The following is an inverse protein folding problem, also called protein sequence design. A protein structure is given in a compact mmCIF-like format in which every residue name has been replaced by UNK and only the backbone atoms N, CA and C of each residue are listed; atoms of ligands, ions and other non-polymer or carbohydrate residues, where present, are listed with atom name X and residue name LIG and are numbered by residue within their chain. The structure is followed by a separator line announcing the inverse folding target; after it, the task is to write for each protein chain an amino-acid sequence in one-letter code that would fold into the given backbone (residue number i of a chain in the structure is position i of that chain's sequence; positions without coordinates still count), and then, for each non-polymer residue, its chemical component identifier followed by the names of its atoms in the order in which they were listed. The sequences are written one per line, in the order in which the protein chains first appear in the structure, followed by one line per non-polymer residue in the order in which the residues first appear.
data_IF_254016465630
#
_entry.id   IF_254016465630
#
_cell.length_a   1.000
_cell.length_b   1.000
_cell.length_c   1.000
_cell.angle_alpha   90.00
_cell.angle_beta   90.00
_cell.angle_gamma   90.00
#
_symmetry.space_group_name_H-M   'P 1'
#
loop_
_entity.id
_entity.type
_entity.pdbx_description
1 polymer ?
#
# COMPACT_ATOMS: atom_id res chain seq x y z
N UNK A 1 -2.20 -9.90 -5.26
CA UNK A 1 -2.08 -9.19 -4.15
C UNK A 1 -2.63 -10.40 -2.71
N UNK A 2 -1.77 -10.12 -1.70
CA UNK A 2 -2.28 -10.52 -0.55
C UNK A 2 -3.49 -9.81 0.18
N UNK A 3 -4.31 -10.18 0.73
CA UNK A 3 -4.90 -9.35 1.62
C UNK A 3 -5.04 -9.61 2.69
N UNK A 4 -4.61 -9.06 3.63
CA UNK A 4 -3.67 -9.75 5.19
C UNK A 4 -4.73 -8.63 6.23
N UNK A 5 -5.90 -8.38 6.00
CA UNK A 5 -7.07 -7.95 6.71
C UNK A 5 -8.51 -7.98 5.47
N UNK A 6 -9.20 -9.08 5.68
CA UNK A 6 -10.23 -9.18 4.55
C UNK A 6 -11.40 -8.05 4.48
N UNK A 7 -12.03 -7.75 3.64
CA UNK A 7 -12.78 -6.35 3.88
C UNK A 7 -13.77 -6.84 4.78
N UNK A 8 -14.47 -5.79 5.48
CA UNK A 8 -15.45 -5.83 6.27
C UNK A 8 -16.48 -4.59 6.24
N UNK A 9 -17.85 -4.93 5.58
CA UNK A 9 -18.73 -3.61 5.59
C UNK A 9 -20.11 -3.20 6.86
N UNK A 10 -19.12 -3.41 7.99
CA UNK A 10 -19.87 -3.04 9.49
C UNK A 10 -19.09 -1.78 9.64
N UNK A 11 -17.56 -2.07 10.21
CA UNK A 11 -16.58 -1.23 10.97
C UNK A 11 -15.46 -1.19 9.84
N UNK A 12 -14.64 -0.44 10.38
CA UNK A 12 -13.84 0.76 9.40
C UNK A 12 -12.63 1.19 10.65
N UNK A 13 -11.49 1.80 10.18
CA UNK A 13 -10.39 1.89 10.96
C UNK A 13 -9.70 1.15 11.18
N UNK A 14 -8.61 1.24 12.03
CA UNK A 14 -7.49 0.48 12.86
C UNK A 14 -8.02 -0.56 13.77
N UNK A 15 -8.23 -1.53 13.41
CA UNK A 15 -9.05 -3.05 15.20
C UNK A 15 -8.10 -3.54 15.53
N UNK A 16 -7.77 -3.67 16.69
CA UNK A 16 -8.86 -3.42 17.24
C UNK A 16 -9.03 -1.72 17.92
N UNK A 17 -8.00 -0.99 18.33
CA UNK A 17 -8.04 -0.02 18.74
C UNK A 17 -8.40 1.10 17.65
N UNK A 18 -9.25 2.33 17.71
CA UNK A 18 -9.40 3.11 16.60
C UNK A 18 -10.21 2.61 15.60
N UNK A 19 -11.55 2.06 15.93
CA UNK A 19 -12.04 1.20 15.13
C UNK A 19 -13.48 2.19 15.07
N UNK A 20 -14.20 2.41 14.71
CA UNK A 20 -15.53 3.06 13.95
C UNK A 20 -16.86 2.32 13.27
N UNK A 21 -17.78 2.65 13.51
CA UNK A 21 -19.07 1.88 12.67
C UNK A 21 -18.98 2.13 11.54
N UNK A 22 -19.57 1.22 10.23
CA UNK A 22 -20.15 1.95 8.82
C UNK A 22 -21.15 2.94 9.33
N UNK A 23 -21.15 4.17 8.52
CA UNK A 23 -22.38 4.99 8.86
C UNK A 23 -23.28 4.55 8.92
N UNK A 24 -24.63 4.52 9.95
CA UNK A 24 -25.86 4.19 10.36
C UNK A 24 -25.96 2.70 10.68
N UNK A 25 -24.36 2.23 10.87
CA UNK A 25 -24.63 0.50 11.58
C UNK A 25 -24.41 0.68 13.25
N UNK A 26 -25.12 -0.31 14.03
CA UNK A 26 -25.10 -0.55 14.91
C UNK A 26 -23.35 -0.67 15.49
N UNK A 27 -22.83 0.00 16.32
CA UNK A 27 -21.06 -0.57 16.44
C UNK A 27 -21.45 -2.18 17.69
N UNK A 28 -20.55 -2.86 16.78
CA UNK A 28 -21.00 -4.54 17.68
C UNK A 28 -18.87 -4.37 18.19
N UNK A 29 -18.70 -4.71 19.61
CA UNK A 29 -17.54 -5.16 19.87
C UNK A 29 -17.34 -6.84 18.82
N UNK A 30 -16.48 -6.86 18.30
CA UNK A 30 -16.14 -7.74 17.82
C UNK A 30 -14.96 -8.23 18.08
N UNK A 31 -14.31 -9.88 18.04
CA UNK A 31 -13.46 -10.48 18.81
C UNK A 31 -12.55 -10.40 16.94
N UNK A 32 -12.09 -9.26 16.60
CA UNK A 32 -11.48 -9.35 15.15
C UNK A 32 -9.49 -9.48 15.65
N UNK A 33 -9.24 -10.70 15.03
CA UNK A 33 -7.72 -10.50 15.10
C UNK A 33 -7.36 -10.81 13.67
N UNK A 34 -6.24 -9.91 14.09
CA UNK A 34 -5.39 -9.47 12.42
C UNK A 34 -4.61 -10.95 12.40
N UNK A 35 -4.97 -11.27 10.75
CA UNK A 35 -4.88 -12.45 10.19
C UNK A 35 -3.38 -12.11 9.08
N UNK A 36 -2.57 -12.49 9.82
CA UNK A 36 -1.27 -12.56 8.78
C UNK A 36 -1.82 -13.27 7.52
N UNK A 37 -1.31 -13.14 6.33
CA UNK A 37 -1.83 -14.06 5.43
C UNK A 37 -1.04 -15.49 5.61
N UNK A 38 -1.58 -16.65 6.31
CA UNK A 38 -1.23 -17.62 6.17
C UNK A 38 -0.74 -18.68 4.78
N UNK A 39 0.61 -18.25 4.25
CA UNK A 39 1.19 -19.22 3.01
C UNK A 39 1.43 -20.05 3.70
N UNK A 40 0.58 -20.99 3.61
CA UNK A 40 0.67 -22.33 4.13
C UNK A 40 0.15 -23.32 2.97
N UNK A 41 0.71 -24.25 2.51
CA UNK A 41 0.54 -25.71 1.97
C UNK A 41 -0.65 -26.25 2.03
N UNK A 42 -2.38 -26.30 1.91
CA UNK A 42 -2.65 -27.07 2.67
C UNK A 42 -2.74 -28.56 3.16
N UNK A 43 -2.86 -29.18 4.40
CA UNK A 43 -2.69 -30.09 4.73
C UNK A 43 -2.21 -31.37 4.24
N UNK A 44 -2.98 -31.46 3.01
CA UNK A 44 -3.21 -32.66 2.00
C UNK A 44 -1.53 -32.38 1.04
N UNK A 45 -1.08 -31.48 1.07
CA UNK A 45 0.15 -30.84 0.62
C UNK A 45 1.59 -30.88 1.14
N UNK A 46 2.38 -31.49 1.67
CA UNK A 46 3.25 -31.73 1.91
C UNK A 46 4.58 -30.77 1.00
N UNK A 47 5.59 -30.42 1.81
CA UNK A 47 6.33 -29.77 0.59
C UNK A 47 7.16 -30.70 -0.60
N UNK A 48 7.19 -32.00 0.09
CA UNK A 48 8.09 -32.68 -0.49
C UNK A 48 6.86 -33.02 -1.85
N UNK A 49 5.27 -33.01 -1.73
CA UNK A 49 4.36 -33.27 -2.74
C UNK A 49 4.38 -32.09 -3.56
N UNK A 50 4.37 -30.88 -2.78
CA UNK A 50 4.38 -29.45 -3.81
C UNK A 50 5.44 -29.73 -4.76
N UNK A 51 6.84 -29.82 -4.41
CA UNK A 51 8.00 -30.02 -5.42
C UNK A 51 7.64 -30.84 -6.69
N UNK A 52 6.94 -32.33 -6.13
CA UNK A 52 6.71 -33.05 -6.99
C UNK A 52 5.96 -32.63 -8.26
N UNK A 53 4.92 -32.08 -7.48
CA UNK A 53 3.59 -31.04 -8.57
C UNK A 53 4.06 -29.95 -9.38
N UNK A 54 5.15 -29.04 -8.87
CA UNK A 54 5.75 -28.61 -9.63
C UNK A 54 6.89 -28.81 -10.56
N UNK A 55 7.47 -30.09 -10.47
CA UNK A 55 8.54 -30.71 -11.20
C UNK A 55 7.17 -31.12 -12.28
N UNK A 56 6.54 -31.86 -12.34
CA UNK A 56 5.68 -32.50 -13.32
C UNK A 56 5.00 -31.20 -14.21
N UNK A 57 4.72 -30.04 -13.58
CA UNK A 57 4.03 -28.56 -14.44
C UNK A 57 5.48 -27.99 -14.96
N UNK A 58 6.74 -28.31 -14.82
CA UNK A 58 7.80 -27.17 -15.40
C UNK A 58 7.94 -28.88 -16.32
N UNK A 59 7.75 -30.06 -16.21
CA UNK A 59 7.62 -30.78 -17.40
C UNK A 59 7.13 -30.99 -18.81
N UNK A 60 5.38 -30.69 -18.37
CA UNK A 60 4.61 -30.50 -19.55
C UNK A 60 4.63 -29.12 -19.83
N UNK A 61 5.04 -27.74 -19.04
CA UNK A 61 5.62 -26.49 -19.85
C UNK A 61 6.80 -26.38 -20.70
N UNK A 62 7.83 -27.43 -20.45
CA UNK A 62 8.77 -27.49 -21.22
C UNK A 62 8.68 -28.13 -22.63
N UNK A 63 7.56 -29.01 -22.52
CA UNK A 63 7.10 -29.80 -23.52
C UNK A 63 5.92 -28.66 -24.21
N UNK A 64 5.12 -27.53 -23.58
CA UNK A 64 4.68 -27.03 -24.44
C UNK A 64 5.17 -25.52 -24.96
N UNK A 65 6.18 -25.37 -24.39
CA UNK A 65 7.15 -24.40 -24.79
C UNK A 65 8.11 -24.75 -26.03
N UNK A 66 7.69 -26.15 -26.45
CA UNK A 66 8.19 -26.45 -28.04
C UNK A 66 7.19 -26.20 -28.77
N UNK A 67 5.57 -25.72 -28.64
CA UNK A 67 4.72 -26.19 -29.06
C UNK A 67 4.06 -24.91 -29.60
N UNK A 68 4.33 -24.01 -28.30
CA UNK A 68 3.28 -22.53 -28.50
C UNK A 68 5.23 -20.96 -28.24
N UNK A 69 5.10 -20.49 -29.42
CA UNK A 69 5.84 -19.28 -29.56
C UNK A 69 4.79 -18.55 -28.39
N UNK A 70 3.78 -18.12 -28.24
CA UNK A 70 2.92 -16.95 -27.97
C UNK A 70 3.04 -16.32 -26.26
N UNK A 71 3.01 -15.35 -26.80
CA UNK A 71 3.40 -14.35 -25.09
C UNK A 71 2.58 -14.36 -23.87
N UNK A 72 1.33 -14.83 -24.42
CA UNK A 72 0.39 -15.15 -23.28
C UNK A 72 0.82 -16.38 -22.24
N UNK A 73 0.93 -17.45 -23.04
CA UNK A 73 1.78 -18.28 -22.31
C UNK A 73 3.20 -18.26 -20.92
N UNK A 74 3.99 -17.11 -21.47
CA UNK A 74 5.05 -16.64 -21.06
C UNK A 74 4.85 -16.24 -19.64
N UNK A 75 3.43 -14.96 -20.13
CA UNK A 75 3.24 -14.36 -18.79
C UNK A 75 2.65 -14.79 -17.62
N UNK A 76 1.34 -15.76 -17.90
CA UNK A 76 1.52 -16.22 -16.66
C UNK A 76 2.55 -17.73 -16.17
N UNK A 77 3.14 -17.95 -16.66
CA UNK A 77 4.01 -18.75 -16.36
C UNK A 77 5.44 -17.48 -14.93
N UNK A 78 5.67 -16.68 -15.30
CA UNK A 78 6.05 -15.33 -14.55
C UNK A 78 5.34 -15.04 -13.40
N UNK A 79 3.91 -14.99 -13.29
CA UNK A 79 2.82 -14.69 -12.40
C UNK A 79 3.09 -15.83 -11.33
N UNK A 80 3.20 -17.05 -12.11
CA UNK A 80 3.03 -18.05 -11.32
C UNK A 80 4.20 -18.25 -10.53
N UNK A 81 5.53 -18.25 -11.39
CA UNK A 81 6.73 -18.69 -10.41
C UNK A 81 6.70 -17.38 -9.00
N UNK A 82 6.43 -16.09 -9.67
CA UNK A 82 6.36 -15.26 -8.03
C UNK A 82 5.69 -15.21 -7.19
N UNK A 83 3.91 -16.17 -7.58
CA UNK A 83 3.57 -16.72 -6.38
C UNK A 83 4.09 -17.92 -5.85
N UNK A 84 4.57 -18.82 -6.01
CA UNK A 84 5.39 -19.66 -5.60
C UNK A 84 6.44 -19.66 -5.19
N UNK A 85 7.34 -18.59 -5.71
CA UNK A 85 8.47 -17.84 -4.72
C UNK A 85 8.05 -17.54 -3.58
N UNK A 86 7.16 -16.65 -3.73
CA UNK A 86 6.45 -16.11 -2.15
C UNK A 86 5.73 -17.44 -1.72
N UNK A 87 5.32 -18.13 -1.79
CA UNK A 87 4.45 -19.49 -0.86
C UNK A 87 6.10 -19.97 -0.29
N UNK A 88 6.83 -19.84 -0.79
CA UNK A 88 7.99 -21.32 -0.52
C UNK A 88 9.25 -20.29 0.18
N UNK A 89 9.10 -19.10 -0.02
CA UNK A 89 10.31 -18.37 1.06
C UNK A 89 10.27 -18.12 2.65
N UNK A 90 10.89 -18.86 3.20
CA UNK A 90 10.90 -19.01 4.68
C UNK A 90 10.51 -17.19 4.95
N UNK A 91 11.64 -16.58 4.61
CA UNK A 91 11.79 -15.42 4.70
C UNK A 91 10.48 -14.48 4.81
N UNK A 92 9.97 -14.86 3.73
CA UNK A 92 8.65 -14.22 2.85
C UNK A 92 7.19 -14.47 4.40
N UNK A 93 7.32 -15.65 4.35
CA UNK A 93 6.40 -16.42 5.73
C UNK A 93 6.90 -15.70 7.34
N UNK A 94 7.92 -15.73 7.39
CA UNK A 94 8.21 -15.16 8.65
C UNK A 94 8.00 -13.60 8.59
N UNK A 95 7.56 -13.15 7.20
CA UNK A 95 7.61 -11.81 6.97
C UNK A 95 6.32 -11.10 7.60
N UNK A 96 5.55 -12.14 7.44
CA UNK A 96 3.51 -11.77 7.68
C UNK A 96 3.66 -12.55 9.26
N UNK A 97 4.44 -12.92 10.10
CA UNK A 97 3.98 -13.41 11.34
C UNK A 97 4.45 -12.12 12.42
N UNK A 98 3.62 -11.13 11.90
CA UNK A 98 4.00 -9.97 12.50
C UNK A 98 3.43 -9.58 13.97
N UNK A 99 2.10 -10.94 14.58
CA UNK A 99 1.50 -10.66 15.75
C UNK A 99 2.21 -11.21 17.02
N UNK A 100 3.81 -12.20 16.68
CA UNK A 100 4.31 -12.79 17.41
C UNK A 100 5.77 -11.82 17.52
N UNK A 101 5.47 -10.61 17.21
CA UNK A 101 6.96 -10.00 17.18
C UNK A 101 6.92 -9.43 18.84
N UNK A 102 8.38 -8.94 18.77
CA UNK A 102 8.58 -8.64 20.83
C UNK A 102 7.53 -7.57 20.66
N UNK A 103 7.43 -7.18 22.13
CA UNK A 103 5.87 -6.56 22.70
C UNK A 103 6.49 -5.36 22.56
N UNK A 104 8.01 -4.86 22.37
CA UNK A 104 8.77 -3.67 22.24
C UNK A 104 8.26 -3.16 20.80
N UNK A 105 8.17 -4.25 20.07
CA UNK A 105 7.81 -3.87 18.65
C UNK A 105 6.18 -3.46 18.29
N UNK A 106 5.75 -4.27 18.82
CA UNK A 106 4.24 -4.03 19.05
C UNK A 106 3.96 -3.07 19.49
N UNK A 107 4.21 -2.28 20.44
CA UNK A 107 3.73 -1.27 21.43
C UNK A 107 4.74 0.02 20.10
N UNK A 108 5.56 0.10 19.54
CA UNK A 108 6.39 0.85 18.78
C UNK A 108 5.21 1.35 17.34
N UNK A 109 4.91 0.33 16.92
CA UNK A 109 3.96 0.10 15.75
C UNK A 109 2.30 0.51 16.05
N UNK A 110 1.99 0.29 17.65
CA UNK A 110 0.46 0.13 17.68
C UNK A 110 0.45 -1.45 17.68
N UNK A 111 -0.66 -1.84 18.41
CA UNK A 111 -1.46 -3.20 18.57
C UNK A 111 -2.46 -3.20 18.09
N UNK A 112 -2.38 -2.40 16.62
CA UNK A 112 -3.61 -2.29 15.66
C UNK A 112 -3.10 -2.83 13.98
N UNK A 113 -4.45 -3.03 13.14
CA UNK A 113 -3.97 -3.88 12.15
C UNK A 113 -3.40 -2.89 10.87
N UNK A 114 -3.09 -1.49 11.60
CA UNK A 114 -2.76 -0.80 10.43
C UNK A 114 -0.90 -0.45 10.69
N UNK A 115 -0.83 -0.60 12.44
CA UNK A 115 0.79 -0.80 13.15
C UNK A 115 1.37 -2.13 12.42
N UNK A 116 0.21 -3.22 12.54
CA UNK A 116 1.07 -4.57 12.00
C UNK A 116 0.93 -4.64 10.70
N UNK A 117 0.11 -3.92 9.95
CA UNK A 117 0.71 -3.91 8.28
C UNK A 117 2.22 -3.10 7.63
N UNK A 118 2.22 -2.14 8.96
CA UNK A 118 3.55 -1.24 8.34
C UNK A 118 4.94 -1.87 9.29
N UNK A 119 4.25 -2.91 10.42
CA UNK A 119 5.19 -3.80 10.56
C UNK A 119 5.72 -4.83 9.54
N UNK A 120 4.61 -5.46 8.80
CA UNK A 120 4.80 -5.95 7.74
C UNK A 120 5.58 -5.36 7.11
N UNK A 121 5.09 -4.52 6.52
CA UNK A 121 5.49 -4.13 5.43
C UNK A 121 7.10 -3.46 5.63
N UNK A 122 7.61 -3.45 6.47
CA UNK A 122 9.20 -3.32 7.04
C UNK A 122 9.91 -4.74 6.79
N UNK A 123 9.32 -5.86 7.57
CA UNK A 123 9.75 -7.00 6.94
C UNK A 123 9.97 -7.68 5.57
N UNK A 124 8.48 -7.22 4.78
CA UNK A 124 8.42 -7.24 3.43
C UNK A 124 9.98 -6.88 3.10
N UNK A 125 9.71 -5.26 3.18
CA UNK A 125 11.03 -4.22 2.48
C UNK A 125 12.42 -5.18 2.72
N UNK A 126 13.11 -5.85 4.17
CA UNK A 126 13.61 -6.34 4.40
C UNK A 126 14.03 -7.47 3.82
N UNK A 127 13.10 -8.41 3.25
CA UNK A 127 12.97 -9.51 2.47
C UNK A 127 13.55 -9.49 1.27
N UNK A 128 13.60 -7.73 0.72
CA UNK A 128 13.77 -7.63 -0.59
C UNK A 128 12.18 -7.60 -1.76
N UNK A 129 11.15 -7.08 -0.92
CA UNK A 129 9.96 -7.34 -1.74
C UNK A 129 10.15 -5.16 -2.32
N UNK A 130 10.00 -5.90 -3.88
CA UNK A 130 9.96 -4.38 -4.61
C UNK A 130 9.10 -3.72 -3.94
N UNK A 131 8.18 -4.13 -4.19
CA UNK A 131 6.61 -2.79 -3.84
C UNK A 131 5.75 -3.27 -2.53
N UNK A 132 5.73 -2.81 -2.04
CA UNK A 132 4.45 -2.09 -1.00
C UNK A 132 3.83 -1.83 -0.48
N UNK A 133 1.98 -2.34 -0.79
CA UNK A 133 0.75 -1.25 -0.37
C UNK A 133 0.84 -1.41 0.84
N UNK A 134 0.32 -0.49 1.60
CA UNK A 134 -0.35 -0.51 3.14
C UNK A 134 -2.09 0.46 3.04
N UNK A 135 -2.89 0.08 3.41
CA UNK A 135 -3.83 0.92 3.80
C UNK A 135 -4.69 0.98 5.07
N UNK A 136 -5.20 2.07 5.25
CA UNK A 136 -5.62 2.36 7.07
C UNK A 136 -6.86 2.08 6.62
N UNK A 137 -7.26 0.76 7.19
CA UNK A 137 -8.87 0.52 6.86
C UNK A 137 -8.59 -0.11 5.34
N UNK A 138 -10.26 -0.32 4.66
CA UNK A 138 -10.53 -0.44 3.35
C UNK A 138 -11.86 0.36 3.23
N UNK A 139 -12.20 0.18 2.16
CA UNK A 139 -13.47 0.83 1.40
C UNK A 139 -13.72 2.46 2.56
N UNK A 140 -13.67 3.53 1.96
CA UNK A 140 -14.59 4.78 2.51
C UNK A 140 -13.95 4.89 3.85
N UNK A 141 -13.24 4.66 4.57
CA UNK A 141 -12.81 4.24 5.91
C UNK A 141 -11.92 5.93 5.91
N UNK A 142 -11.42 6.75 5.06
CA UNK A 142 -11.26 8.10 4.98
C UNK A 142 -12.53 9.25 4.21
N UNK A 143 -13.71 8.76 4.17
CA UNK A 143 -14.82 9.00 3.93
C UNK A 143 -14.75 9.79 5.15
N UNK A 144 -15.28 11.41 4.89
CA UNK A 144 -15.04 12.31 6.10
C UNK A 144 -16.10 13.54 5.33
N UNK A 145 -17.24 13.09 4.93
CA UNK A 145 -18.02 14.27 4.45
C UNK A 145 -19.19 14.06 5.85
N UNK A 146 -18.80 13.32 7.05
CA UNK A 146 -19.61 13.29 8.47
C UNK A 146 -18.27 13.52 9.39
N UNK A 147 -18.71 14.13 10.50
CA UNK A 147 -18.12 13.75 11.78
C UNK A 147 -16.43 13.72 11.54
N UNK A 148 -16.04 14.75 10.51
CA UNK A 148 -14.66 15.13 9.94
C UNK A 148 -13.78 15.46 11.02
N UNK A 149 -13.06 15.91 11.92
CA UNK A 149 -12.93 15.99 13.32
C UNK A 149 -12.65 15.14 14.27
N UNK A 150 -13.27 14.71 14.92
CA UNK A 150 -13.66 13.55 16.13
C UNK A 150 -12.95 12.63 15.08
N UNK A 151 -13.46 12.05 14.15
CA UNK A 151 -12.76 10.88 13.48
C UNK A 151 -11.50 10.78 13.06
N UNK A 152 -10.72 12.27 12.47
CA UNK A 152 -9.29 12.25 12.20
C UNK A 152 -8.77 12.26 13.52
N UNK A 153 -9.23 13.28 14.81
CA UNK A 153 -8.11 13.41 16.05
C UNK A 153 -8.34 11.81 16.64
N UNK A 154 -9.51 10.98 16.24
CA UNK A 154 -9.71 9.99 17.58
C UNK A 154 -9.14 8.57 16.94
N UNK A 155 -9.76 8.34 15.41
CA UNK A 155 -9.34 7.15 15.02
C UNK A 155 -8.72 7.24 13.43
N UNK A 156 -7.79 8.41 13.29
CA UNK A 156 -7.46 8.03 12.00
C UNK A 156 -5.84 8.72 11.90
N UNK A 157 -5.99 9.76 12.59
CA UNK A 157 -4.37 10.56 13.09
C UNK A 157 -3.95 9.83 13.89
N UNK A 158 -4.20 8.92 15.50
CA UNK A 158 -3.33 8.29 15.53
C UNK A 158 -2.78 6.97 15.28
N UNK A 159 -3.38 5.66 14.63
CA UNK A 159 -2.97 5.05 14.49
C UNK A 159 -1.68 5.59 13.24
N UNK A 160 -2.05 6.64 12.15
CA UNK A 160 -1.35 6.76 10.77
C UNK A 160 0.42 7.38 11.68
N UNK A 161 -0.28 8.43 12.49
CA UNK A 161 1.10 9.10 13.13
C UNK A 161 2.44 8.41 13.73
N UNK A 162 2.02 7.59 14.70
CA UNK A 162 2.70 6.29 15.56
C UNK A 162 2.90 4.79 13.97
N UNK A 163 2.08 5.03 13.58
CA UNK A 163 2.20 3.91 12.71
C UNK A 163 3.73 4.11 11.53
N UNK A 164 3.37 5.13 10.83
CA UNK A 164 4.39 5.95 10.24
C UNK A 164 5.83 6.19 10.48
N UNK A 165 5.83 6.84 11.79
CA UNK A 165 6.95 7.74 12.77
C UNK A 165 7.54 6.19 13.02
N UNK A 166 7.22 4.93 13.47
CA UNK A 166 7.81 3.67 13.60
C UNK A 166 8.60 3.21 12.52
N UNK A 167 7.95 3.49 11.35
CA UNK A 167 8.38 2.78 9.63
C UNK A 167 9.62 3.66 9.47
N UNK A 168 9.54 4.24 9.76
CA UNK A 168 10.46 5.58 8.94
C UNK A 168 11.99 5.62 10.21
N UNK A 169 11.79 5.32 10.87
CA UNK A 169 12.46 5.51 12.41
C UNK A 169 13.03 3.68 12.13
N UNK A 170 12.96 2.86 11.80
CA UNK A 170 12.95 1.39 11.85
C UNK A 170 13.79 1.15 10.63
N UNK A 171 13.11 1.70 9.26
CA UNK A 171 13.86 1.88 8.22
C UNK A 171 15.37 2.52 8.57
N UNK A 172 15.51 3.79 8.80
CA UNK A 172 16.11 4.15 9.34
C UNK A 172 17.35 3.81 10.05
N UNK A 173 17.14 3.13 11.26
CA UNK A 173 17.88 2.65 11.91
C UNK A 173 18.52 1.24 11.90
N UNK A 174 18.20 0.86 10.43
CA UNK A 174 18.39 -0.32 9.87
C UNK A 174 19.17 -0.37 8.30
N UNK A 175 19.57 1.22 7.89
CA UNK A 175 20.10 1.66 6.87
C UNK A 175 19.33 1.38 5.25
N UNK A 176 17.79 0.85 5.59
CA UNK A 176 16.70 1.34 4.34
C UNK A 176 16.08 1.84 3.74
N UNK A 177 16.53 3.01 4.59
CA UNK A 177 15.33 4.19 4.27
C UNK A 177 16.59 4.96 3.20
N UNK A 178 17.58 4.77 3.14
CA UNK A 178 18.27 5.43 2.14
C UNK A 178 18.26 4.81 0.59
N UNK A 179 17.38 3.54 0.47
CA UNK A 179 16.90 2.27 -0.81
C UNK A 179 15.42 2.52 -0.67
N UNK A 180 14.87 2.62 0.19
CA UNK A 180 13.24 2.86 0.08
C UNK A 180 12.69 4.03 0.20
N UNK A 181 12.11 4.10 -0.79
CA UNK A 181 10.70 5.20 -1.02
C UNK A 181 9.22 4.83 -0.97
N UNK A 182 9.35 5.78 0.25
CA UNK A 182 7.66 6.18 1.14
C UNK A 182 6.82 6.86 0.39
N UNK A 183 5.88 6.26 -0.21
CA UNK A 183 4.31 7.37 -0.22
C UNK A 183 3.46 6.83 0.11
N UNK A 184 3.05 8.18 0.62
CA UNK A 184 1.95 8.48 1.38
C UNK A 184 0.63 9.34 0.60
N UNK A 185 -0.15 8.74 0.23
CA UNK A 185 -1.14 9.73 -0.66
C UNK A 185 -2.65 9.04 -0.36
N UNK A 186 -3.25 10.17 -0.94
CA UNK A 186 -5.13 9.74 -1.05
C UNK A 186 -5.24 9.63 -2.63
N UNK A 187 -6.35 9.49 -2.83
CA UNK A 187 -7.09 9.64 -3.88
C UNK A 187 -7.24 10.86 -4.66
N UNK A 188 -7.72 11.79 -3.49
CA UNK A 188 -7.72 13.41 -3.74
C UNK A 188 -7.85 13.62 -2.82
N UNK A 189 -8.00 15.57 -2.66
CA UNK A 189 -7.99 16.41 -1.70
C UNK A 189 -9.21 16.81 -0.68
N UNK A 190 -9.93 17.42 -0.10
CA UNK A 190 -11.17 17.34 0.36
C UNK A 190 -11.31 19.14 0.20
N UNK A 191 -12.53 19.53 0.35
CA UNK A 191 -13.60 21.06 0.19
C UNK A 191 -12.45 22.05 0.74
N UNK A 192 -12.19 23.26 0.44
CA UNK A 192 -11.51 23.82 1.57
C UNK A 192 -13.08 24.16 2.28
N UNK A 193 -13.73 24.58 2.44
CA UNK A 193 -14.79 24.76 3.21
C UNK A 193 -15.55 23.45 3.75
N UNK A 194 -16.21 24.02 5.09
CA UNK A 194 -16.62 22.38 5.72
C UNK A 194 -18.10 22.56 4.73
N UNK A 195 -18.71 21.04 5.15
CA UNK A 195 -20.16 20.56 4.50
C UNK A 195 -20.55 20.50 5.75
N UNK A 196 -21.77 21.49 5.98
CA UNK A 196 -22.87 21.27 6.72
C UNK A 196 -24.00 20.85 5.87
N UNK A 197 -24.10 19.46 5.57
CA UNK A 197 -25.64 19.24 5.03
C UNK A 197 -26.46 18.52 6.64
N UNK A 198 -27.40 18.35 5.68
CA UNK A 198 -28.61 17.92 6.67
C UNK A 198 -28.35 16.26 7.24
N UNK A 199 -27.64 15.47 5.99
CA UNK A 199 -27.36 14.33 5.88
C UNK A 199 -26.72 13.78 7.10
N UNK A 200 -25.30 14.58 7.62
CA UNK A 200 -24.60 14.55 8.71
C UNK A 200 -24.55 15.08 9.82
N UNK A 201 -24.55 14.49 10.77
CA UNK A 201 -25.17 15.08 12.05
C UNK A 201 -23.68 16.36 12.46
N UNK A 202 -22.19 15.97 12.03
CA UNK A 202 -21.44 16.50 12.52
C UNK A 202 -20.58 16.91 11.29
N UNK A 203 -20.10 18.24 11.07
CA UNK A 203 -19.66 18.83 10.02
C UNK A 203 -18.24 17.59 9.29
N UNK A 204 -18.77 17.81 8.34
CA UNK A 204 -17.21 17.69 7.26
C UNK A 204 -16.56 18.04 5.98
N UNK A 205 -16.23 17.39 5.22
CA UNK A 205 -15.73 18.00 3.90
C UNK A 205 -16.03 17.04 2.79
N UNK A 206 -16.44 17.25 1.32
CA UNK A 206 -17.19 16.83 0.32
C UNK A 206 -15.50 16.39 -0.94
N UNK A 207 -15.57 16.05 -1.41
CA UNK A 207 -14.27 15.59 -2.15
C UNK A 207 -13.78 16.45 -3.17
N UNK A 208 -12.95 16.24 -3.36
CA UNK A 208 -11.36 17.83 -4.00
C UNK A 208 -10.70 17.40 -4.78
N UNK A 209 -11.10 16.85 -6.19
CA UNK A 209 -9.93 16.19 -7.17
C UNK A 209 -8.88 17.62 -7.51
N UNK A 210 -9.03 18.92 -6.73
CA UNK A 210 -8.02 20.32 -7.60
C UNK A 210 -6.67 20.08 -7.03
N UNK A 211 -6.74 20.06 -5.58
CA UNK A 211 -5.34 20.19 -4.95
C UNK A 211 -5.40 19.11 -4.03
N UNK A 212 -4.37 18.16 -3.10
CA UNK A 212 -4.22 17.32 -2.32
C UNK A 212 -2.48 17.75 -1.50
N UNK A 213 -2.50 17.02 -0.77
CA UNK A 213 -0.94 17.24 -0.49
C UNK A 213 -0.43 15.38 -0.10
N UNK A 214 1.25 15.47 -0.93
CA UNK A 214 1.32 13.78 -0.79
C UNK A 214 2.85 13.85 -0.03
N UNK A 215 2.82 12.47 0.42
CA UNK A 215 4.03 12.90 1.66
C UNK A 215 5.31 11.86 0.90
N UNK A 216 6.49 12.10 1.21
CA UNK A 216 7.39 11.64 0.37
C UNK A 216 8.92 11.35 1.28
N UNK A 217 9.15 10.39 1.93
CA UNK A 217 10.37 9.96 2.27
C UNK A 217 11.33 8.79 1.98
N UNK A 218 12.53 8.81 2.30
CA UNK A 218 13.26 8.30 2.03
C UNK A 218 13.96 7.89 0.39
N UNK A 219 14.63 6.51 -0.20
CA UNK A 219 15.12 6.76 -1.35
C UNK A 219 15.48 7.58 -1.87
N UNK A 220 16.46 8.29 -1.37
CA UNK A 220 17.39 9.94 -1.80
C UNK A 220 16.60 11.12 -1.27
N UNK A 221 15.21 10.82 -1.07
CA UNK A 221 14.56 11.94 -1.30
C UNK A 221 15.16 13.32 -0.12
N UNK A 222 15.69 14.61 -0.59
CA UNK A 222 15.42 15.47 0.81
C UNK A 222 14.55 15.88 1.83
N UNK A 223 14.69 15.20 3.20
CA UNK A 223 14.00 15.86 4.27
C UNK A 223 13.70 17.27 4.36
N UNK A 224 12.53 17.59 5.08
CA UNK A 224 12.29 19.23 5.29
C UNK A 224 11.77 19.72 3.76
N UNK A 225 11.94 19.27 2.99
CA UNK A 225 11.42 19.74 1.45
C UNK A 225 9.94 19.76 1.53
N UNK A 226 9.51 21.16 1.12
CA UNK A 226 8.29 21.78 0.42
C UNK A 226 8.12 21.55 -1.06
N UNK A 227 7.19 21.12 -1.50
CA UNK A 227 7.20 21.23 -3.33
C UNK A 227 5.79 21.80 -3.19
N UNK A 228 5.88 23.17 -4.03
CA UNK A 228 4.45 23.82 -4.61
C UNK A 228 3.89 24.39 -3.23
N UNK A 229 2.78 24.79 -3.24
CA UNK A 229 1.64 24.79 -3.02
C UNK A 229 -0.03 25.22 -3.20
N UNK A 230 -0.47 25.54 -2.36
CA UNK A 230 -2.32 26.18 -2.58
C UNK A 230 -2.44 27.58 -1.95
N UNK A 231 -3.87 27.79 -3.07
CA UNK A 231 -3.94 29.24 -2.86
C UNK A 231 -4.31 29.37 -0.89
N UNK A 232 -5.01 30.44 -0.71
CA UNK A 232 -4.96 31.07 0.53
C UNK A 232 -5.84 30.09 1.41
N UNK A 233 -7.05 29.31 0.59
CA UNK A 233 -7.91 28.35 1.32
C UNK A 233 -8.01 27.06 0.85
N UNK A 234 -6.84 26.88 0.56
CA UNK A 234 -5.97 25.60 -0.41
C UNK A 234 -7.43 24.83 -0.91
N UNK A 235 -7.76 25.68 -2.05
CA UNK A 235 -8.54 25.02 -3.03
C UNK A 235 -8.30 24.65 -4.35
N UNK A 236 -6.82 25.80 -4.75
CA UNK A 236 -6.52 25.46 -5.72
C UNK A 236 -4.69 24.98 -5.66
N UNK A 237 -4.05 24.35 -6.79
CA UNK A 237 -2.69 24.67 -6.74
C UNK A 237 -2.47 25.91 -6.84
N UNK A 238 -1.34 26.94 -6.68
CA UNK A 238 -1.03 28.23 -6.09
C UNK A 238 0.33 28.48 -7.21
N UNK A 239 1.80 27.66 -6.37
CA UNK A 239 2.40 27.28 -6.99
C UNK A 239 3.24 26.04 -7.15
N UNK A 240 4.36 25.63 -8.32
CA UNK A 240 4.80 24.90 -8.57
C UNK A 240 3.97 23.58 -8.86
N UNK A 241 2.70 22.95 -9.52
CA UNK A 241 1.66 22.29 -9.22
C UNK A 241 2.59 21.27 -9.94
N UNK A 242 1.97 20.26 -9.23
CA UNK A 242 2.48 18.55 -9.65
C UNK A 242 1.10 18.07 -9.63
N UNK A 243 1.24 17.25 -10.83
CA UNK A 243 -0.05 16.17 -11.37
C UNK A 243 0.16 14.58 -10.71
N UNK A 244 -0.71 14.04 -10.90
CA UNK A 244 -0.94 12.49 -10.64
C UNK A 244 0.57 11.48 -11.09
N UNK A 245 0.81 11.87 -12.53
CA UNK A 245 1.68 12.05 -13.91
C UNK A 245 2.99 12.19 -13.32
N UNK A 246 3.49 13.10 -12.48
CA UNK A 246 4.69 13.23 -11.59
C UNK A 246 4.71 12.43 -10.73
N UNK A 247 4.16 12.26 -9.91
CA UNK A 247 3.85 11.42 -8.97
C UNK A 247 4.56 9.88 -8.91
N UNK A 248 3.58 9.48 -10.12
CA UNK A 248 4.04 8.13 -10.51
C UNK A 248 5.58 7.99 -11.65
N UNK A 249 6.00 8.92 -12.07
CA UNK A 249 7.10 9.36 -12.58
C UNK A 249 8.28 9.20 -11.94
N UNK A 250 7.96 9.88 -10.38
CA UNK A 250 9.02 9.89 -9.41
C UNK A 250 9.39 8.62 -8.87
N UNK A 251 8.05 7.62 -8.52
CA UNK A 251 8.14 6.30 -8.05
C UNK A 251 8.99 5.72 -9.18
N UNK A 252 8.25 5.37 -10.43
CA UNK A 252 9.42 5.09 -11.42
C UNK A 252 10.26 5.08 -12.01
N UNK A 253 10.93 6.42 -11.79
CA UNK A 253 12.31 6.90 -11.56
C UNK A 253 12.93 6.14 -10.55
N UNK A 254 12.82 6.10 -9.74
CA UNK A 254 13.19 5.53 -8.45
C UNK A 254 13.27 3.90 -8.46
N UNK A 255 12.50 3.23 -9.23
CA UNK A 255 12.52 1.66 -9.61
C UNK A 255 13.72 1.43 -10.15
N UNK A 256 14.36 2.37 -10.91
CA UNK A 256 15.17 2.20 -12.30
C UNK A 256 14.43 2.00 -13.58
N UNK A 257 13.05 2.26 -13.38
CA UNK A 257 12.20 1.72 -14.72
C UNK A 257 13.20 3.26 -15.83
N UNK A 258 13.01 3.11 -17.14
CA UNK A 258 13.80 3.78 -17.97
C UNK A 258 12.39 5.07 -18.35
N UNK A 259 12.68 6.13 -18.45
CA UNK A 259 11.66 7.23 -19.05
C UNK A 259 10.75 6.78 -20.42
N UNK A 260 11.64 6.16 -21.78
CA UNK A 260 11.16 5.55 -22.37
C UNK A 260 10.38 3.94 -22.29
N UNK A 261 10.45 3.81 -21.47
CA UNK A 261 9.69 2.31 -21.31
C UNK A 261 8.66 2.27 -21.64
N UNK A 262 8.21 1.39 -22.55
CA UNK A 262 6.98 1.10 -23.21
C UNK A 262 6.57 -0.80 -23.60
N UNK A 263 5.53 -0.77 -23.26
CA UNK A 263 5.02 -2.05 -23.72
C UNK A 263 4.43 -1.96 -24.68
N UNK A 264 4.17 -2.76 -25.77
CA UNK A 264 3.79 -2.83 -27.11
C UNK A 264 2.48 -3.63 -27.09
N UNK A 265 1.65 -3.79 -27.90
CA UNK A 265 0.41 -4.20 -27.71
C UNK A 265 0.70 -5.71 -29.08
N UNK A 266 -1.23 -5.98 -29.07
CA UNK A 266 -1.01 -7.44 -30.22
C UNK A 266 -0.73 -6.92 -31.83
N UNK A 267 -0.59 -5.33 -31.96
CA UNK A 267 -1.03 -4.48 -33.13
C UNK A 267 0.94 -3.46 -33.17
N UNK A 268 1.36 -4.67 -32.61
CA UNK A 268 2.76 -3.57 -32.14
C UNK A 268 2.92 -1.99 -31.45
N UNK A 269 1.84 -1.85 -31.27
CA UNK A 269 1.75 0.20 -31.02
C UNK A 269 2.37 0.25 -29.63
N UNK A 270 3.19 1.13 -29.39
CA UNK A 270 3.80 1.53 -28.67
C UNK A 270 2.72 1.92 -27.06
N UNK A 271 2.81 1.76 -25.81
CA UNK A 271 2.40 2.44 -24.52
C UNK A 271 3.42 2.60 -24.00
N UNK A 272 3.23 3.92 -23.63
CA UNK A 272 4.37 4.32 -22.39
C UNK A 272 3.47 3.58 -21.28
N UNK A 273 4.77 3.17 -20.26
CA UNK A 273 4.55 2.77 -18.84
C UNK A 273 4.06 4.07 -18.39
N UNK A 274 4.56 4.77 -18.58
CA UNK A 274 3.99 6.47 -17.94
C UNK A 274 4.35 7.81 -18.77
N UNK A 275 3.38 8.71 -18.33
CA UNK A 275 3.69 10.32 -18.93
C UNK A 275 4.19 10.70 -18.23
N UNK A 276 5.09 11.84 -17.64
CA UNK A 276 5.55 12.56 -16.68
C UNK A 276 6.64 13.07 -16.79
N UNK A 277 6.95 14.06 -16.05
CA UNK A 277 8.99 14.03 -15.29
C UNK A 277 8.02 13.76 -13.80
N UNK A 278 9.66 13.01 -13.18
CA UNK A 278 9.52 13.34 -11.89
C UNK A 278 9.71 14.05 -11.25
N UNK A 279 9.53 14.29 -10.10
CA UNK A 279 9.50 15.81 -9.57
C UNK A 279 11.26 15.83 -8.52
N UNK A 280 11.79 16.54 -9.61
CA UNK A 280 13.22 16.77 -9.25
C UNK A 280 13.64 17.91 -7.73
N UNK A 281 12.77 18.11 -7.44
CA UNK A 281 13.08 19.18 -6.23
C UNK A 281 12.58 18.47 -5.18
N UNK A 282 12.32 16.80 -4.90
CA UNK A 282 12.37 15.92 -3.80
C UNK A 282 13.63 15.51 -3.27
N UNK A 283 14.96 15.74 -4.68
CA UNK A 283 16.35 15.22 -4.76
C UNK A 283 17.18 16.32 -4.99
#
# INVERSE_FOLDING_TARGET
FIEASPYHNIQRGAYPEYNFPNLGLPFREEDRVFRAPNLTLPHSLTSARFTRRLDVLRSIERQQRHLDEAASARSFGRLRDGAISLLNDPKVRHAFDVTNEKDTEQIRYGRNSYGWSLLMARRLIEAGVPLVQVNLGNNETWDTHGDAFPRFKEKLFPPTDRGLSALLDDLHERGLLESTLIVMAGEFGRTPKLETNRHYKLPGRDHWGAVQTVFFAGGGTRGGTVVGSSDKIAGYPAANPQKPENMAATIYHSLGIPEDASWRDDLDRPHQIYHGEPIADLF
#
